data_IF_819004752795
#
_entry.id   IF_819004752795
#
_cell.length_a   1.000
_cell.length_b   1.000
_cell.length_c   1.000
_cell.angle_alpha   90.00
_cell.angle_beta   90.00
_cell.angle_gamma   90.00
#
_symmetry.space_group_name_H-M   'P 1'
#
loop_
_entity.id
_entity.type
_entity.pdbx_description
1 polymer ?
#
# COMPACT_ATOMS: atom_id res chain seq x y z
N UNK A 1 -5.41 -6.56 -11.54
CA UNK A 1 -4.20 -6.15 -10.52
C UNK A 1 -3.32 -7.34 -10.93
N UNK A 2 -1.97 -7.11 -10.56
CA UNK A 2 -0.78 -7.94 -10.57
C UNK A 2 -1.41 -9.31 -9.50
N UNK A 3 -0.56 -10.01 -10.04
CA UNK A 3 -0.44 -11.02 -9.04
C UNK A 3 0.26 -11.25 -7.42
N UNK A 4 0.92 -10.13 -7.36
CA UNK A 4 1.25 -9.98 -6.20
C UNK A 4 -0.21 -8.64 -5.31
N UNK A 5 -0.27 -7.89 -6.13
CA UNK A 5 -1.25 -7.44 -4.93
C UNK A 5 -2.69 -7.74 -4.72
N UNK A 6 -3.05 -8.86 -6.05
CA UNK A 6 -3.81 -9.59 -5.47
C UNK A 6 -3.77 -10.61 -4.57
N UNK A 7 -2.46 -11.15 -4.22
CA UNK A 7 -2.02 -12.01 -2.80
C UNK A 7 -1.94 -11.05 -1.78
N UNK A 8 -1.72 -10.15 -2.01
CA UNK A 8 -2.05 -9.01 -0.58
C UNK A 8 -3.60 -8.82 -0.51
N UNK A 9 -4.28 -8.45 -1.36
CA UNK A 9 -5.50 -8.18 -1.03
C UNK A 9 -6.17 -9.06 -0.40
N UNK A 10 -6.14 -10.34 -1.06
CA UNK A 10 -6.61 -11.35 -0.21
C UNK A 10 -6.23 -11.80 1.24
N UNK A 11 -5.05 -11.32 1.67
CA UNK A 11 -4.82 -10.87 3.50
C UNK A 11 -5.32 -9.64 3.73
N UNK A 12 -5.99 -8.56 3.54
CA UNK A 12 -6.00 -7.38 3.93
C UNK A 12 -7.65 -7.36 3.78
N UNK A 13 -8.21 -8.09 3.16
CA UNK A 13 -9.53 -7.83 2.58
C UNK A 13 -10.16 -8.87 3.65
N UNK A 14 -10.00 -9.80 4.77
CA UNK A 14 -10.27 -10.02 5.44
C UNK A 14 -10.64 -9.66 6.95
N UNK A 15 -10.50 -8.54 6.61
CA UNK A 15 -10.57 -7.09 7.47
C UNK A 15 -9.60 -7.72 8.87
N UNK A 16 -8.52 -8.13 9.02
CA UNK A 16 -7.59 -8.70 9.85
C UNK A 16 -7.54 -8.04 11.37
N UNK A 17 -7.57 -8.26 12.47
CA UNK A 17 -8.11 -7.54 13.62
C UNK A 17 -9.09 -6.37 13.47
N UNK A 18 -10.05 -6.63 12.38
CA UNK A 18 -11.23 -5.32 12.75
C UNK A 18 -11.13 -4.19 11.74
N UNK A 19 -9.53 -4.13 10.93
CA UNK A 19 -9.12 -3.24 10.35
C UNK A 19 -9.50 -3.37 8.54
N UNK A 20 -10.41 -2.27 8.50
CA UNK A 20 -10.62 -2.40 6.93
C UNK A 20 -9.63 -1.36 5.78
N UNK A 21 -9.35 -1.97 4.90
CA UNK A 21 -8.64 -1.87 3.61
C UNK A 21 -9.59 -1.77 2.97
N UNK A 22 -9.06 -0.89 1.58
CA UNK A 22 -9.31 -0.62 0.58
C UNK A 22 -8.90 -0.87 -0.12
N UNK A 23 -9.17 -1.08 -1.81
CA UNK A 23 -7.87 -1.38 -3.02
C UNK A 23 -8.77 -0.43 -3.95
N UNK A 24 -7.61 -0.06 -4.64
CA UNK A 24 -7.59 0.58 -5.68
C UNK A 24 -8.30 2.13 -5.45
N UNK A 25 -7.44 2.62 -4.26
CA UNK A 25 -8.50 4.33 -3.84
C UNK A 25 -7.79 5.43 -4.48
N UNK A 26 -8.79 6.14 -5.06
CA UNK A 26 -8.18 6.99 -5.53
C UNK A 26 -8.12 8.44 -4.91
N UNK A 27 -7.42 9.35 -4.72
CA UNK A 27 -6.81 10.58 -3.79
C UNK A 27 -6.04 11.51 -4.70
N UNK A 28 -7.24 12.26 -5.14
CA UNK A 28 -6.83 13.11 -5.92
C UNK A 28 -6.67 12.63 -7.12
N UNK A 29 -5.95 12.77 -8.33
CA UNK A 29 -5.12 12.85 -10.05
C UNK A 29 -4.34 11.12 -9.41
N UNK A 30 -4.61 10.65 -7.95
CA UNK A 30 -3.79 9.40 -7.86
C UNK A 30 -4.54 8.45 -7.74
N UNK A 31 -4.30 6.77 -7.82
CA UNK A 31 -4.93 5.30 -7.28
C UNK A 31 -4.34 4.75 -6.38
N UNK A 32 -4.00 4.69 -5.65
CA UNK A 32 -2.91 3.83 -4.27
C UNK A 32 -3.80 2.39 -4.11
N UNK A 33 -2.94 1.17 -4.51
CA UNK A 33 -3.11 0.20 -4.51
C UNK A 33 -3.75 -0.25 -3.35
N UNK A 34 -3.73 -0.04 -2.31
CA UNK A 34 -4.38 -0.59 -0.87
C UNK A 34 -4.33 1.46 -0.44
N UNK A 35 -5.57 0.78 0.83
CA UNK A 35 -5.33 2.26 1.39
C UNK A 35 -6.25 2.26 2.75
N UNK A 36 -5.71 2.18 3.93
CA UNK A 36 -6.79 1.79 4.88
C UNK A 36 -7.09 3.21 5.93
N UNK A 37 -8.42 3.53 6.16
CA UNK A 37 -8.98 5.02 5.97
C UNK A 37 -8.77 5.39 7.71
N UNK A 38 -8.88 4.14 8.77
CA UNK A 38 -8.23 4.59 9.65
C UNK A 38 -7.00 5.11 10.34
N UNK A 39 -6.01 4.76 9.67
CA UNK A 39 -4.87 4.91 9.68
C UNK A 39 -4.30 6.00 8.98
N UNK A 40 -5.25 6.22 8.03
CA UNK A 40 -5.11 7.14 6.76
C UNK A 40 -3.53 6.75 5.70
N UNK A 41 -3.56 5.27 6.15
CA UNK A 41 -2.15 4.25 5.64
C UNK A 41 -2.02 4.41 3.79
N UNK A 42 -1.74 4.78 3.06
CA UNK A 42 -1.44 4.47 1.60
C UNK A 42 -0.58 3.30 1.56
N UNK A 43 -0.92 1.96 0.72
CA UNK A 43 -0.45 0.81 0.72
C UNK A 43 0.17 0.78 -0.95
N UNK A 44 1.34 1.07 -1.51
CA UNK A 44 1.89 0.76 -3.20
C UNK A 44 2.53 -0.81 -3.02
N UNK A 45 2.47 -1.60 -3.99
CA UNK A 45 3.03 -3.01 -4.19
C UNK A 45 4.30 -2.72 -5.67
N UNK A 46 5.87 -2.46 -5.47
CA UNK A 46 6.11 -1.77 -6.18
C UNK A 46 6.51 -3.29 -6.65
N UNK A 47 6.67 -3.41 -8.88
CA UNK A 47 6.84 -4.41 -9.46
C UNK A 47 8.27 -4.67 -9.23
N UNK A 48 8.62 -6.19 -9.87
CA UNK A 48 10.20 -6.63 -9.49
C UNK A 48 10.83 -5.72 -10.47
N UNK A 49 10.61 -5.56 -11.95
CA UNK A 49 11.57 -5.55 -13.07
C UNK A 49 11.02 -4.16 -13.89
N UNK A 50 10.50 -3.27 -13.11
CA UNK A 50 10.39 -1.85 -13.39
C UNK A 50 10.66 -0.61 -13.01
N UNK A 51 11.80 -0.78 -12.48
CA UNK A 51 12.28 0.18 -11.72
C UNK A 51 12.82 1.36 -12.81
N UNK A 52 13.07 1.20 -13.60
CA UNK A 52 13.59 1.96 -14.80
C UNK A 52 12.93 2.50 -15.11
N UNK A 53 11.46 2.31 -15.07
CA UNK A 53 10.74 3.32 -15.90
C UNK A 53 10.18 4.37 -14.56
N UNK A 54 10.51 4.23 -13.61
CA UNK A 54 10.18 5.23 -12.55
C UNK A 54 10.93 6.14 -12.69
N UNK A 55 9.73 7.75 -12.25
CA UNK A 55 10.31 8.89 -12.30
C UNK A 55 10.11 9.64 -11.28
N UNK A 56 11.47 9.63 -9.97
CA UNK A 56 11.71 10.52 -9.16
C UNK A 56 10.86 11.42 -8.53
N UNK A 57 10.64 12.14 -9.68
CA UNK A 57 10.08 13.51 -9.53
C UNK A 57 8.30 13.55 -10.12
N UNK A 58 7.62 12.47 -10.09
CA UNK A 58 6.37 11.71 -9.92
C UNK A 58 6.21 11.37 -8.93
N UNK A 59 7.39 10.49 -8.52
CA UNK A 59 6.94 10.03 -7.08
C UNK A 59 6.78 10.84 -5.55
N UNK A 60 7.85 12.11 -6.11
CA UNK A 60 8.00 13.30 -5.23
C UNK A 60 6.22 13.68 -5.15
N UNK A 61 6.46 14.25 -6.17
CA UNK A 61 4.51 15.28 -6.52
C UNK A 61 3.43 14.21 -5.40
N UNK A 62 3.71 13.00 -5.89
CA UNK A 62 2.45 12.00 -5.47
C UNK A 62 2.75 12.28 -3.48
N UNK A 63 3.76 11.85 -3.41
CA UNK A 63 3.78 11.82 -1.94
C UNK A 63 3.32 13.04 -1.23
N UNK A 64 3.79 14.13 -1.98
CA UNK A 64 3.73 15.60 -1.17
C UNK A 64 2.35 15.48 -1.45
N UNK A 65 1.57 15.09 -2.45
CA UNK A 65 0.25 15.37 -2.68
C UNK A 65 -0.29 14.67 -1.34
N UNK A 66 -0.18 13.76 -1.39
CA UNK A 66 -0.81 12.75 -0.51
C UNK A 66 -0.64 13.46 0.93
N UNK A 67 0.83 13.45 1.24
CA UNK A 67 1.05 14.35 2.53
C UNK A 67 0.36 15.37 3.05
N UNK A 68 -0.40 16.79 2.16
CA UNK A 68 -1.33 17.63 2.09
C UNK A 68 -2.87 16.90 2.29
N UNK A 69 -3.25 15.43 2.06
CA UNK A 69 -4.55 14.85 2.06
C UNK A 69 -4.24 14.07 3.53
N UNK A 70 -3.09 14.33 4.59
CA UNK A 70 -2.07 12.96 5.62
C UNK A 70 -2.42 12.15 5.63
N UNK A 71 -2.37 11.69 4.41
CA UNK A 71 -2.11 9.93 4.16
C UNK A 71 -0.70 9.32 4.08
N UNK A 72 0.13 9.05 4.42
CA UNK A 72 0.80 8.39 4.91
C UNK A 72 1.36 6.84 3.91
N UNK A 73 2.71 7.30 2.84
CA UNK A 73 2.29 6.04 1.97
C UNK A 73 3.56 5.24 2.60
N UNK A 74 3.44 3.90 2.41
CA UNK A 74 4.51 2.84 2.42
C UNK A 74 4.38 2.00 1.17
N UNK A 75 5.81 1.60 0.98
CA UNK A 75 5.92 0.74 -0.01
C UNK A 75 6.71 -0.92 -0.06
N UNK A 76 5.97 -1.81 -0.97
CA UNK A 76 6.28 -3.13 -0.42
C UNK A 76 6.98 -3.68 -1.74
N UNK A 77 8.13 -4.10 -1.55
CA UNK A 77 8.64 -4.97 -2.88
C UNK A 77 7.80 -6.31 -3.32
N UNK A 78 6.77 -6.22 -4.64
CA UNK A 78 6.55 -7.39 -4.84
C UNK A 78 6.97 -8.58 -4.73
N UNK A 79 8.19 -8.41 -4.60
CA UNK A 79 8.94 -10.36 -4.18
C UNK A 79 8.56 -9.97 -2.84
N UNK A 80 8.57 -9.45 -1.91
CA UNK A 80 8.34 -9.94 -0.74
C UNK A 80 6.51 -10.44 -0.53
N UNK A 81 5.85 -9.71 -1.20
CA UNK A 81 4.41 -10.22 -1.05
C UNK A 81 4.52 -11.55 -1.90
N UNK A 82 5.06 -12.05 -3.06
CA UNK A 82 5.16 -13.12 -3.74
C UNK A 82 5.78 -14.33 -2.85
N UNK A 83 6.78 -14.09 -1.93
CA UNK A 83 7.42 -15.16 -0.73
C UNK A 83 6.41 -15.48 -0.02
N UNK A 84 5.99 -14.23 0.92
CA UNK A 84 4.68 -14.64 2.37
C UNK A 84 3.92 -13.13 2.36
N UNK A 85 3.19 -13.36 1.53
CA UNK A 85 1.55 -12.49 1.75
C UNK A 85 1.60 -12.36 2.97
N UNK A 86 1.25 -13.62 3.81
CA UNK A 86 0.50 -13.34 5.23
C UNK A 86 1.90 -12.32 6.04
N UNK A 87 2.92 -13.04 5.81
CA UNK A 87 3.52 -11.97 6.56
C UNK A 87 4.25 -10.12 6.54
N UNK A 88 3.78 -10.09 5.19
CA UNK A 88 3.63 -8.43 4.82
C UNK A 88 2.67 -8.08 5.16
N UNK A 89 1.34 -8.50 5.50
CA UNK A 89 -0.09 -8.14 5.83
C UNK A 89 0.43 -7.98 6.98
N UNK A 90 0.16 -8.56 7.95
CA UNK A 90 1.22 -8.99 9.67
C UNK A 90 2.07 -7.33 9.93
N UNK A 91 3.12 -7.29 8.73
CA UNK A 91 3.88 -6.25 9.50
C UNK A 91 3.04 -4.76 9.25
N UNK A 92 2.26 -4.72 8.23
CA UNK A 92 1.35 -4.00 7.92
C UNK A 92 0.43 -3.59 8.62
N UNK A 93 0.01 -4.65 9.86
CA UNK A 93 -1.40 -4.50 10.70
C UNK A 93 -0.17 -3.78 11.95
N UNK A 94 1.16 -4.38 12.27
CA UNK A 94 1.88 -3.90 13.51
C UNK A 94 1.80 -2.57 13.22
N UNK A 95 2.82 -2.19 12.22
CA UNK A 95 3.08 -0.59 11.74
C UNK A 95 1.31 0.00 12.02
N UNK A 96 0.27 0.00 11.55
CA UNK A 96 -0.74 0.60 11.90
C UNK A 96 -1.38 0.50 13.67
N UNK A 97 -0.85 -0.49 13.91
CA UNK A 97 -1.35 -0.74 15.70
C UNK A 97 -0.33 0.11 16.53
N UNK A 98 0.70 0.53 15.80
CA UNK A 98 1.86 1.37 16.45
C UNK A 98 1.80 2.90 16.21
N UNK A 99 0.68 3.43 15.09
CA UNK A 99 0.06 4.41 15.37
C UNK A 99 -0.74 5.06 16.09
N UNK A 100 -1.43 4.20 16.69
CA UNK A 100 -2.28 4.25 17.49
C UNK A 100 -1.94 4.14 18.93
#
# INVERSE_FOLDING_TARGET
MSKPKIMLWQQLRKKPLGIKFRRQHPIGPYILDFYCPSAKLGIEVDGIANDMGDCPERDERRDWALSQEGVEMIRISAQEVLHDPADVAERILRYIQSLG
#
